data_IF_513748835285
#
_entry.id   IF_513748835285
#
_cell.length_a   1.000
_cell.length_b   1.000
_cell.length_c   1.000
_cell.angle_alpha   90.00
_cell.angle_beta   90.00
_cell.angle_gamma   90.00
#
_symmetry.space_group_name_H-M   'P 1'
#
loop_
_entity.id
_entity.type
_entity.pdbx_description
1 polymer ?
#
# COMPACT_ATOMS: atom_id res chain seq x y z
N UNK A 1 0.46 8.90 22.54
CA UNK A 1 0.57 9.83 21.55
C UNK A 1 0.43 9.12 20.12
N UNK A 2 0.21 9.77 18.86
CA UNK A 2 0.55 9.18 17.70
C UNK A 2 1.26 10.13 17.46
N UNK A 3 2.58 9.86 16.88
CA UNK A 3 3.89 10.77 16.92
C UNK A 3 3.73 10.61 15.17
N UNK A 4 4.65 11.89 14.87
CA UNK A 4 4.28 12.42 13.50
C UNK A 4 5.36 11.68 12.59
N UNK A 5 5.14 11.25 11.08
CA UNK A 5 5.86 10.78 10.07
C UNK A 5 7.25 11.72 9.63
N UNK A 6 7.46 12.84 10.62
CA UNK A 6 8.46 13.91 10.22
C UNK A 6 9.16 14.09 11.55
N UNK A 7 9.46 12.90 12.35
CA UNK A 7 10.61 13.11 13.17
C UNK A 7 11.68 11.89 12.61
N UNK A 8 12.89 11.68 13.44
CA UNK A 8 13.75 10.84 13.29
C UNK A 8 13.24 9.85 14.19
N UNK A 9 14.11 8.98 13.84
CA UNK A 9 13.80 7.57 15.21
C UNK A 9 14.66 7.96 16.21
N UNK A 10 15.81 8.93 16.40
CA UNK A 10 16.00 8.91 17.38
C UNK A 10 15.30 9.75 18.31
N UNK A 11 14.71 11.20 17.71
CA UNK A 11 13.66 12.24 18.17
C UNK A 11 12.53 11.17 18.63
N UNK A 12 11.76 9.95 18.06
CA UNK A 12 11.18 9.32 18.25
C UNK A 12 11.39 8.15 20.06
N UNK A 13 12.74 8.05 19.64
CA UNK A 13 13.33 7.25 21.05
C UNK A 13 13.35 8.10 22.30
N UNK A 14 13.77 9.35 21.58
CA UNK A 14 13.57 10.07 23.46
C UNK A 14 12.30 10.57 23.53
N UNK A 15 11.53 10.86 22.93
CA UNK A 15 9.98 11.15 22.86
C UNK A 15 9.70 10.07 23.79
N UNK A 16 10.00 8.62 23.51
CA UNK A 16 8.97 7.44 24.06
C UNK A 16 10.08 7.20 25.43
N UNK A 17 11.32 7.39 25.57
CA UNK A 17 12.16 7.04 26.76
C UNK A 17 11.66 8.18 28.09
N UNK A 18 10.86 9.30 27.42
CA UNK A 18 10.46 10.72 28.36
C UNK A 18 9.11 10.58 28.71
N UNK A 19 8.46 9.94 28.13
CA UNK A 19 6.88 9.38 28.72
C UNK A 19 7.18 8.05 29.71
N UNK A 20 7.65 6.90 29.26
CA UNK A 20 8.30 5.96 30.14
C UNK A 20 8.83 6.21 31.54
N UNK A 21 9.84 7.21 31.33
CA UNK A 21 10.08 7.23 32.44
C UNK A 21 9.21 8.66 33.43
N UNK A 22 8.27 9.24 33.08
CA UNK A 22 7.30 10.15 33.51
C UNK A 22 6.57 9.32 34.25
N UNK A 23 5.39 9.36 35.26
CA UNK A 23 4.38 8.82 35.90
C UNK A 23 3.41 8.56 34.72
N UNK A 24 3.69 8.79 33.28
CA UNK A 24 2.48 9.11 32.44
C UNK A 24 1.91 7.63 31.92
N UNK A 25 0.92 7.25 31.45
CA UNK A 25 0.37 6.11 30.93
C UNK A 25 0.25 5.86 29.35
N UNK A 26 1.08 7.39 28.89
CA UNK A 26 0.58 7.42 27.36
C UNK A 26 1.65 6.16 26.42
N UNK A 27 1.20 5.29 25.52
CA UNK A 27 1.91 4.90 25.05
C UNK A 27 2.00 5.46 23.17
N UNK A 28 3.42 4.96 22.77
CA UNK A 28 3.55 5.69 21.64
C UNK A 28 3.42 4.88 20.54
N UNK A 29 2.37 5.53 19.20
CA UNK A 29 2.42 4.85 17.83
C UNK A 29 3.18 5.90 16.64
N UNK A 30 3.48 5.08 16.18
CA UNK A 30 4.38 5.56 14.91
C UNK A 30 3.81 4.51 13.53
N UNK A 31 3.76 5.06 12.25
CA UNK A 31 3.64 4.37 10.81
C UNK A 31 4.73 3.60 11.09
N UNK A 32 4.36 2.73 9.83
CA UNK A 32 5.75 1.95 9.69
C UNK A 32 5.57 1.45 7.79
N UNK A 33 4.63 1.47 7.32
CA UNK A 33 4.41 1.14 5.96
C UNK A 33 3.21 2.30 5.49
N UNK A 34 3.54 2.60 4.30
CA UNK A 34 2.33 3.70 3.45
C UNK A 34 2.71 4.69 2.66
N UNK A 35 1.44 5.35 2.57
CA UNK A 35 1.98 6.85 1.77
C UNK A 35 2.47 7.51 2.95
N UNK A 36 3.37 8.22 2.31
CA UNK A 36 3.97 9.47 2.85
C UNK A 36 3.33 11.03 2.82
N UNK A 37 2.82 11.69 3.49
CA UNK A 37 2.36 13.34 2.60
C UNK A 37 3.22 14.24 2.70
N UNK A 38 2.99 14.69 1.60
CA UNK A 38 3.40 16.17 0.99
C UNK A 38 3.67 17.36 2.45
N UNK A 39 2.69 17.22 3.22
CA UNK A 39 2.47 18.29 3.79
C UNK A 39 2.72 17.66 5.54
N UNK A 40 2.95 18.50 6.54
CA UNK A 40 2.78 17.90 7.72
C UNK A 40 2.03 17.48 8.60
N UNK A 41 2.14 16.36 8.58
CA UNK A 41 0.71 15.07 8.97
C UNK A 41 0.05 15.62 9.63
N UNK A 42 -1.56 15.52 8.79
CA UNK A 42 -2.53 16.11 9.22
C UNK A 42 -2.92 17.63 8.87
N UNK A 43 -2.09 18.52 8.45
CA UNK A 43 -2.55 19.34 7.88
C UNK A 43 -2.11 19.83 6.13
N UNK A 44 -3.21 18.88 5.81
CA UNK A 44 -3.02 19.00 4.28
C UNK A 44 -4.56 19.82 4.10
N UNK A 45 -4.79 20.88 3.05
CA UNK A 45 -6.06 21.05 2.71
C UNK A 45 -5.99 21.22 0.75
N UNK A 46 -4.99 20.14 0.34
CA UNK A 46 -4.98 20.24 -1.50
C UNK A 46 -6.14 19.45 -1.27
N UNK A 47 -6.56 18.18 -0.69
CA UNK A 47 -7.76 17.37 -1.31
C UNK A 47 -9.14 18.28 -1.05
N UNK A 48 -8.98 19.01 0.21
CA UNK A 48 -10.39 19.88 0.39
C UNK A 48 -10.39 21.21 -0.79
N UNK A 49 -9.59 21.97 -1.37
CA UNK A 49 -9.40 22.64 -1.84
C UNK A 49 -9.68 22.41 -3.61
N UNK A 50 -9.33 20.85 -3.76
CA UNK A 50 -9.58 20.48 -5.10
C UNK A 50 -11.01 19.46 -5.26
N UNK A 51 -10.96 18.89 -4.46
CA UNK A 51 -12.67 18.08 -4.36
C UNK A 51 -13.91 18.12 -3.41
N UNK A 52 -13.14 19.01 -2.21
CA UNK A 52 -14.42 19.24 -1.23
C UNK A 52 -14.02 18.07 0.14
N UNK A 53 -12.75 16.91 -0.14
CA UNK A 53 -12.65 16.22 0.57
C UNK A 53 -11.58 16.39 1.46
N UNK A 54 -11.73 16.22 3.12
CA UNK A 54 -11.06 16.94 3.55
C UNK A 54 -9.65 15.46 4.16
N UNK A 55 -8.62 15.84 4.00
CA UNK A 55 -7.49 15.20 4.39
C UNK A 55 -7.49 14.98 6.18
N UNK A 56 -7.34 16.09 6.95
CA UNK A 56 -7.49 15.95 8.05
C UNK A 56 -8.83 15.26 8.78
N UNK A 57 -9.92 15.11 8.29
CA UNK A 57 -11.30 14.42 7.85
C UNK A 57 -10.75 12.95 7.84
N UNK A 58 -9.64 12.33 7.81
CA UNK A 58 -9.45 10.64 6.93
C UNK A 58 -9.79 10.59 5.22
N UNK A 59 -10.30 12.02 4.61
CA UNK A 59 -11.22 11.44 3.67
C UNK A 59 -10.01 12.09 2.15
N UNK A 60 -8.91 12.39 2.47
CA UNK A 60 -7.96 12.41 1.36
C UNK A 60 -8.00 12.05 0.12
N UNK A 61 -8.02 12.31 -1.15
CA UNK A 61 -8.26 11.75 -2.75
C UNK A 61 -6.42 11.64 -3.06
N UNK A 62 -5.60 12.22 -2.08
CA UNK A 62 -4.41 12.26 -2.62
C UNK A 62 -3.81 12.62 -4.01
N UNK A 63 -4.21 14.13 -4.19
CA UNK A 63 -4.26 14.69 -5.66
C UNK A 63 -2.37 14.65 -5.90
N UNK A 64 -2.05 15.43 -4.48
CA UNK A 64 -0.39 15.33 -4.93
C UNK A 64 0.54 13.68 -4.99
N UNK A 65 -0.31 13.00 -5.45
CA UNK A 65 0.03 11.30 -6.02
C UNK A 65 -0.41 11.19 -7.19
N UNK A 66 -1.37 12.43 -8.22
CA UNK A 66 -1.79 11.94 -9.41
C UNK A 66 -1.32 12.36 -10.61
N UNK A 67 -1.83 12.03 -11.41
CA UNK A 67 -0.50 12.47 -12.81
C UNK A 67 -1.02 13.88 -12.75
N UNK A 68 0.45 15.34 -13.05
CA UNK A 68 -0.45 16.52 -13.33
C UNK A 68 0.33 16.54 -14.88
N UNK A 69 0.03 17.61 -15.59
CA UNK A 69 0.67 18.01 -16.68
C UNK A 69 0.80 19.58 -16.59
N UNK A 70 2.38 19.91 -16.05
CA UNK A 70 2.83 21.04 -15.72
C UNK A 70 2.68 21.99 -17.12
N UNK A 71 1.72 23.31 -17.26
CA UNK A 71 2.00 24.48 -18.11
C UNK A 71 2.86 25.41 -17.37
N UNK A 72 3.65 26.09 -18.00
CA UNK A 72 4.36 27.50 -17.50
C UNK A 72 3.73 28.44 -18.81
N UNK A 73 3.19 29.57 -17.96
CA UNK A 73 3.38 30.90 -18.79
C UNK A 73 4.35 31.99 -18.22
N UNK A 74 4.87 32.18 -19.24
CA UNK A 74 6.01 33.23 -18.56
C UNK A 74 5.46 34.56 -19.18
N UNK A 75 4.70 34.89 -17.60
CA UNK A 75 4.32 36.06 -17.46
C UNK A 75 5.65 37.19 -17.13
N UNK A 76 5.72 38.18 -17.99
CA UNK A 76 6.91 39.33 -17.74
C UNK A 76 6.41 40.09 -16.63
N UNK A 77 5.02 40.11 -16.28
CA UNK A 77 4.62 40.66 -15.33
C UNK A 77 3.76 39.74 -14.06
N UNK A 78 3.84 40.41 -12.10
CA UNK A 78 3.63 39.25 -11.60
C UNK A 78 2.33 39.42 -11.13
N UNK A 79 1.58 39.76 -12.44
CA UNK A 79 -0.19 39.71 -12.17
C UNK A 79 -0.68 39.74 -12.88
N UNK A 80 -1.50 38.69 -12.26
CA UNK A 80 -3.01 37.73 -12.44
C UNK A 80 -2.73 36.76 -13.33
N UNK A 81 -2.89 35.94 -13.67
CA UNK A 81 -2.88 34.76 -14.52
C UNK A 81 -4.69 34.55 -14.83
N UNK A 82 -4.64 35.05 -16.20
CA UNK A 82 -6.36 34.97 -16.23
C UNK A 82 -7.07 33.45 -16.43
N UNK A 83 -7.86 33.20 -15.58
CA UNK A 83 -8.61 31.87 -15.32
C UNK A 83 -9.12 31.53 -16.38
N UNK A 84 -9.72 32.64 -17.40
CA UNK A 84 -10.45 31.75 -18.00
C UNK A 84 -10.00 30.97 -19.36
N UNK A 85 -8.81 30.28 -19.64
CA UNK A 85 -8.48 29.36 -20.39
C UNK A 85 -7.92 28.36 -19.98
N UNK A 86 -7.96 27.96 -18.86
CA UNK A 86 -8.18 26.28 -17.77
C UNK A 86 -9.46 26.16 -18.02
N UNK A 87 -9.49 25.08 -18.64
CA UNK A 87 -10.44 23.72 -18.67
C UNK A 87 -10.45 23.27 -18.10
N UNK A 88 -9.42 22.80 -17.05
CA UNK A 88 -9.00 21.41 -16.53
C UNK A 88 -8.85 22.28 -15.14
N UNK A 89 -8.72 21.23 -14.06
CA UNK A 89 -8.31 21.27 -12.78
C UNK A 89 -6.99 21.95 -12.54
N UNK A 90 -6.55 23.41 -12.44
CA UNK A 90 -4.97 23.79 -12.52
C UNK A 90 -4.85 24.04 -10.69
N UNK A 91 -3.72 24.25 -10.68
CA UNK A 91 -2.99 24.68 -9.49
C UNK A 91 -1.68 25.79 -9.24
N UNK A 92 -1.73 26.73 -9.29
CA UNK A 92 -0.93 27.70 -9.42
C UNK A 92 0.82 27.86 -8.14
N UNK A 93 1.63 27.61 -8.63
CA UNK A 93 2.77 27.62 -7.96
C UNK A 93 3.33 29.08 -7.96
N UNK A 94 3.31 29.34 -6.51
CA UNK A 94 4.47 31.12 -6.97
C UNK A 94 5.83 31.08 -6.41
N UNK A 95 6.58 32.20 -6.43
CA UNK A 95 7.89 32.02 -5.92
C UNK A 95 7.14 32.55 -4.33
N UNK A 96 8.10 31.91 -3.54
CA UNK A 96 7.77 32.13 -2.23
C UNK A 96 8.52 33.28 -2.05
N UNK A 97 7.92 33.73 -0.67
CA UNK A 97 8.03 35.27 -0.20
C UNK A 97 9.35 35.75 -0.02
N UNK A 98 10.28 34.86 0.20
CA UNK A 98 11.65 34.76 0.83
C UNK A 98 12.47 34.03 0.06
N UNK A 99 12.27 33.84 -1.53
CA UNK A 99 13.59 32.89 -2.07
C UNK A 99 13.48 31.70 -2.11
N UNK A 100 13.01 30.98 -0.96
CA UNK A 100 13.15 29.65 -0.23
C UNK A 100 11.74 28.79 -1.35
N UNK A 101 12.91 28.19 -2.03
CA UNK A 101 11.88 27.21 -2.96
C UNK A 101 11.80 26.30 -1.96
N UNK A 102 10.74 25.82 -1.43
CA UNK A 102 10.60 24.80 -0.39
C UNK A 102 8.30 24.89 -1.00
N UNK A 103 8.03 24.77 -1.83
CA UNK A 103 6.83 24.21 -2.25
C UNK A 103 7.06 22.89 -2.96
N UNK A 104 7.02 21.98 -2.24
CA UNK A 104 7.00 20.90 -3.27
C UNK A 104 5.75 20.12 -3.07
N UNK A 105 5.07 20.53 -4.24
CA UNK A 105 4.11 19.95 -4.70
C UNK A 105 3.62 18.42 -4.84
N UNK A 106 4.53 17.33 -5.11
CA UNK A 106 4.20 15.85 -5.07
C UNK A 106 4.90 15.29 -3.66
N UNK A 107 4.32 14.38 -3.41
CA UNK A 107 4.81 13.37 -2.62
C UNK A 107 6.11 12.57 -2.54
N UNK A 108 6.75 11.97 -1.69
CA UNK A 108 7.53 11.28 -2.14
C UNK A 108 7.49 9.87 -2.51
N UNK A 109 7.73 9.13 -2.19
CA UNK A 109 8.24 8.01 -2.19
C UNK A 109 7.57 6.98 -0.86
N UNK A 110 6.84 5.92 -0.48
CA UNK A 110 6.10 5.35 0.14
C UNK A 110 6.95 4.93 1.26
N UNK A 111 6.44 4.95 2.41
CA UNK A 111 7.00 4.36 3.75
C UNK A 111 6.93 3.16 3.49
N UNK A 112 8.75 2.50 4.00
CA UNK A 112 8.54 0.90 4.63
C UNK A 112 9.75 0.75 5.05
N UNK A 113 10.14 0.22 6.46
CA UNK A 113 10.25 0.31 7.94
C UNK A 113 10.75 -1.42 8.05
N UNK A 114 10.40 -2.38 7.06
CA UNK A 114 10.56 -3.63 7.29
C UNK A 114 12.14 -4.33 7.23
N UNK A 115 12.91 -3.54 6.91
CA UNK A 115 14.45 -3.56 6.86
C UNK A 115 14.80 -3.25 8.38
N UNK A 116 14.27 -2.70 9.25
CA UNK A 116 14.27 -1.81 10.32
C UNK A 116 13.55 -1.62 11.84
N UNK A 117 12.85 -3.44 11.54
CA UNK A 117 12.60 -4.15 12.89
C UNK A 117 12.89 -3.85 14.12
N UNK A 118 14.74 -4.04 13.97
CA UNK A 118 15.31 -4.27 15.19
C UNK A 118 15.27 -2.69 15.93
N UNK A 119 15.46 -2.31 15.04
CA UNK A 119 15.79 -0.44 15.84
C UNK A 119 14.54 0.19 15.74
N UNK A 120 13.59 -0.02 15.49
CA UNK A 120 11.89 0.45 15.59
C UNK A 120 11.45 -0.22 17.19
N UNK A 121 11.77 -1.42 17.63
CA UNK A 121 11.42 -2.33 18.87
C UNK A 121 12.43 -1.56 20.40
N UNK A 122 13.41 -1.23 19.58
CA UNK A 122 14.65 -0.76 20.58
C UNK A 122 14.33 0.95 20.60
N UNK A 123 13.79 1.62 19.90
CA UNK A 123 13.48 2.58 20.36
C UNK A 123 12.20 2.83 20.98
N UNK A 124 11.80 1.81 21.45
CA UNK A 124 10.50 1.54 22.61
C UNK A 124 9.10 1.75 22.07
N UNK A 125 8.28 1.47 20.88
CA UNK A 125 7.60 1.75 20.33
C UNK A 125 6.32 0.95 21.00
N UNK A 126 5.85 1.58 20.99
CA UNK A 126 4.64 0.74 21.79
C UNK A 126 3.27 0.21 20.83
N UNK A 127 3.24 0.85 19.60
CA UNK A 127 2.28 0.20 18.78
C UNK A 127 2.89 0.62 17.55
N UNK A 128 2.60 -0.25 16.44
CA UNK A 128 3.32 0.39 15.16
C UNK A 128 1.87 -0.29 13.73
N UNK A 129 1.96 1.16 12.84
CA UNK A 129 0.68 1.42 12.06
C UNK A 129 0.80 1.27 10.67
N UNK A 130 -0.13 0.51 9.93
CA UNK A 130 0.17 0.20 8.36
C UNK A 130 -0.85 0.87 8.08
N UNK A 131 -0.97 1.96 6.89
CA UNK A 131 -2.04 2.70 6.12
C UNK A 131 -2.56 1.70 5.44
N UNK A 132 -3.63 1.48 5.95
CA UNK A 132 -4.75 0.75 5.30
C UNK A 132 -6.15 1.21 4.29
N UNK A 133 -6.15 2.66 4.81
CA UNK A 133 -7.53 3.91 4.20
C UNK A 133 -7.24 3.51 2.59
N UNK A 134 -8.22 3.02 1.81
CA UNK A 134 -8.46 3.21 0.35
C UNK A 134 -7.12 2.58 -0.51
N UNK A 135 -7.20 0.96 0.64
CA UNK A 135 -5.82 0.49 -0.09
C UNK A 135 -7.04 -0.87 -0.35
N UNK A 136 -6.09 -1.72 -1.03
CA UNK A 136 -6.91 -3.13 -1.16
C UNK A 136 -6.64 -4.16 -0.49
N UNK A 137 -7.37 -5.28 -0.22
CA UNK A 137 -7.29 -6.07 0.85
C UNK A 137 -5.93 -7.10 0.74
N UNK A 138 -5.50 -6.80 -0.19
CA UNK A 138 -4.16 -8.09 -0.32
C UNK A 138 -2.91 -6.91 0.14
N UNK A 139 -2.99 -5.49 -0.69
CA UNK A 139 -2.21 -4.70 0.10
C UNK A 139 -1.67 -4.67 1.52
N UNK A 140 -3.04 -5.15 2.25
CA UNK A 140 -3.02 -4.74 3.81
C UNK A 140 -2.77 -6.12 4.32
N UNK A 141 -3.19 -7.35 3.47
CA UNK A 141 -2.91 -8.49 4.02
C UNK A 141 -1.09 -8.89 3.66
N UNK A 142 -1.04 -8.21 2.72
CA UNK A 142 0.68 -8.87 2.56
C UNK A 142 1.21 -7.88 3.49
N UNK A 143 0.87 -6.83 3.82
CA UNK A 143 1.84 -6.25 4.71
C UNK A 143 1.90 -6.44 6.29
N UNK A 144 0.91 -6.60 6.55
CA UNK A 144 0.33 -7.10 8.21
C UNK A 144 1.18 -8.49 8.15
N UNK A 145 1.31 -9.33 6.81
CA UNK A 145 1.86 -10.30 7.00
C UNK A 145 3.52 -10.54 7.08
N UNK A 146 3.94 -10.13 6.38
CA UNK A 146 5.80 -9.84 6.54
C UNK A 146 5.93 -8.86 7.55
N UNK A 147 5.64 -7.83 8.43
CA UNK A 147 5.77 -7.34 9.67
C UNK A 147 5.23 -8.50 10.50
N UNK A 148 4.71 -8.64 10.46
CA UNK A 148 3.92 -9.64 11.77
C UNK A 148 5.17 -10.69 11.76
N UNK A 149 5.63 -11.12 10.36
CA UNK A 149 6.88 -12.21 10.86
C UNK A 149 8.03 -11.98 11.04
N UNK A 150 8.01 -10.84 10.47
CA UNK A 150 9.72 -9.83 11.07
C UNK A 150 9.52 -9.81 12.45
N UNK A 151 8.48 -9.52 13.01
CA UNK A 151 9.02 -8.85 14.26
C UNK A 151 8.36 -10.05 15.51
N UNK A 152 7.84 -11.29 15.01
CA UNK A 152 7.82 -12.94 15.77
C UNK A 152 8.92 -12.97 15.85
N UNK A 153 9.63 -13.33 14.34
CA UNK A 153 11.32 -13.75 14.64
C UNK A 153 12.26 -12.69 15.32
N UNK A 154 12.12 -11.70 15.18
CA UNK A 154 12.98 -10.80 16.29
C UNK A 154 12.73 -11.41 17.77
N UNK A 155 11.18 -10.93 18.15
CA UNK A 155 11.00 -11.21 19.31
C UNK A 155 10.80 -13.02 19.84
N UNK A 156 11.57 -13.78 19.01
CA UNK A 156 11.96 -14.91 19.34
C UNK A 156 13.29 -15.23 19.66
N UNK A 157 14.01 -14.54 19.10
CA UNK A 157 15.82 -14.40 18.69
C UNK A 157 16.53 -13.29 18.63
N UNK A 158 16.55 -12.20 19.74
CA UNK A 158 17.15 -11.44 19.20
C UNK A 158 18.22 -10.86 18.43
N UNK A 159 19.17 -11.42 19.41
CA UNK A 159 20.59 -12.16 19.31
C UNK A 159 20.91 -12.82 17.67
N UNK A 160 20.25 -13.24 17.24
CA UNK A 160 20.25 -14.39 15.97
C UNK A 160 19.45 -13.53 14.68
N UNK A 161 18.53 -12.63 14.83
CA UNK A 161 17.93 -12.21 14.02
C UNK A 161 18.49 -11.92 12.61
N UNK A 162 18.11 -12.23 11.13
CA UNK A 162 18.40 -11.81 10.25
C UNK A 162 16.86 -11.75 9.58
N UNK A 163 17.70 -10.19 8.18
CA UNK A 163 16.41 -9.90 7.94
C UNK A 163 16.57 -10.84 6.61
N UNK A 164 14.86 -11.09 6.47
CA UNK A 164 14.59 -11.94 5.14
C UNK A 164 14.64 -11.00 4.03
N UNK A 165 15.28 -10.98 2.68
CA UNK A 165 14.83 -10.19 1.64
C UNK A 165 13.19 -10.19 0.97
N UNK A 166 12.90 -12.03 1.52
CA UNK A 166 11.56 -11.68 0.25
C UNK A 166 10.66 -11.38 1.45
N UNK A 167 10.97 -10.37 2.59
CA UNK A 167 9.63 -9.44 2.93
C UNK A 167 9.70 -8.23 1.81
N UNK A 168 10.53 -7.44 1.56
CA UNK A 168 10.26 -6.58 0.46
C UNK A 168 9.85 -6.69 -1.01
N UNK A 169 10.51 -8.00 -1.52
CA UNK A 169 10.24 -8.69 -2.88
C UNK A 169 8.35 -9.02 -2.52
N UNK A 170 7.94 -9.33 -1.59
CA UNK A 170 6.64 -9.91 -1.52
C UNK A 170 5.73 -8.24 -1.29
N UNK A 171 6.44 -7.25 -0.30
CA UNK A 171 5.77 -5.57 -0.58
C UNK A 171 5.78 -5.47 -1.64
N UNK A 172 6.91 -5.27 -2.67
CA UNK A 172 6.66 -5.26 -4.22
C UNK A 172 6.11 -5.54 -4.96
N UNK A 173 5.35 -7.04 -4.64
CA UNK A 173 3.95 -7.34 -5.24
C UNK A 173 2.56 -6.38 -5.84
N UNK A 174 2.38 -6.13 -4.39
CA UNK A 174 1.44 -5.05 -4.06
C UNK A 174 1.69 -3.69 -4.78
N UNK A 175 0.44 -2.67 -4.52
CA UNK A 175 0.73 -1.36 -5.10
C UNK A 175 1.83 -0.57 -4.20
N UNK A 176 2.60 -0.19 -4.65
CA UNK A 176 3.60 0.99 -4.34
C UNK A 176 3.98 1.87 -5.26
N UNK A 177 4.79 3.55 -4.48
CA UNK A 177 4.87 4.21 -5.43
C UNK A 177 6.41 4.39 -5.01
N UNK A 178 7.37 2.97 -5.17
CA UNK A 178 8.51 2.65 -4.81
C UNK A 178 8.22 3.20 -3.02
N UNK A 179 9.46 2.81 -2.46
CA UNK A 179 9.34 2.88 -0.72
C UNK A 179 10.88 3.78 -0.47
N UNK A 180 10.65 4.24 0.72
CA UNK A 180 11.71 4.78 1.71
C UNK A 180 11.35 5.19 2.91
N UNK A 181 12.72 4.99 3.38
CA UNK A 181 12.32 4.80 5.28
C UNK A 181 12.13 6.40 5.87
N UNK A 182 11.61 7.20 4.90
CA UNK A 182 10.83 8.22 5.46
C UNK A 182 11.84 9.41 6.24
N UNK A 183 11.57 10.12 7.34
CA UNK A 183 12.48 10.60 8.18
C UNK A 183 13.21 9.77 9.11
N UNK A 184 12.53 8.75 9.49
CA UNK A 184 12.81 7.92 10.46
C UNK A 184 14.56 8.14 10.17
N UNK A 185 15.48 7.53 9.09
CA UNK A 185 16.59 7.14 8.73
C UNK A 185 17.13 8.43 7.89
N UNK A 186 16.35 9.39 6.90
CA UNK A 186 16.89 10.15 6.05
C UNK A 186 16.05 11.24 5.92
N UNK A 187 16.43 11.99 4.77
CA UNK A 187 15.25 13.57 4.80
C UNK A 187 14.81 13.34 3.16
N UNK A 188 13.52 12.58 2.97
CA UNK A 188 13.02 11.77 1.50
C UNK A 188 13.28 13.46 0.84
N UNK A 189 13.74 12.69 -0.41
CA UNK A 189 13.83 14.01 -1.77
C UNK A 189 13.75 13.23 -3.19
N UNK A 190 13.04 12.28 -2.68
CA UNK A 190 12.71 11.51 -3.83
C UNK A 190 11.08 11.65 -4.21
N UNK A 191 10.85 11.95 -5.45
CA UNK A 191 9.56 11.43 -5.92
C UNK A 191 8.34 10.29 -6.06
N UNK A 192 7.57 9.80 -5.81
CA UNK A 192 6.99 9.17 -5.68
C UNK A 192 6.73 9.08 -7.38
N UNK A 193 7.10 7.74 -7.90
CA UNK A 193 6.71 7.58 -9.56
C UNK A 193 5.37 6.88 -9.55
N UNK A 194 4.88 6.06 -10.65
CA UNK A 194 3.73 5.38 -10.83
C UNK A 194 3.86 4.66 -10.22
N UNK A 195 3.08 3.26 -9.94
CA UNK A 195 2.85 2.39 -9.91
C UNK A 195 4.01 1.29 -9.79
N UNK A 196 4.70 0.76 -8.84
CA UNK A 196 6.37 -0.06 -8.75
C UNK A 196 5.73 -1.45 -8.88
N UNK A 197 4.42 -1.86 -8.47
CA UNK A 197 4.26 -3.63 -8.48
C UNK A 197 4.48 -4.11 -9.63
N UNK A 198 4.84 -5.19 -9.62
CA UNK A 198 5.46 -6.36 -10.16
C UNK A 198 4.14 -6.60 -11.10
N UNK A 199 3.30 -6.68 -9.96
CA UNK A 199 2.13 -7.55 -11.08
C UNK A 199 0.61 -6.96 -10.94
N UNK A 200 -0.11 -7.11 -11.72
CA UNK A 200 -1.38 -6.26 -12.08
C UNK A 200 -2.11 -7.76 -12.46
N UNK A 201 -3.47 -7.22 -11.17
CA UNK A 201 -4.72 -8.07 -11.58
C UNK A 201 -5.75 -8.08 -12.35
N UNK A 202 -5.83 -9.02 -13.00
CA UNK A 202 -6.29 -9.21 -14.01
C UNK A 202 -8.03 -9.67 -13.67
N UNK A 203 -8.86 -9.25 -13.39
CA UNK A 203 -10.15 -9.96 -12.89
C UNK A 203 -10.93 -11.12 -13.85
N UNK A 204 -10.81 -11.95 -13.28
CA UNK A 204 -11.24 -12.99 -14.21
C UNK A 204 -11.91 -13.89 -13.79
N UNK A 205 -12.41 -13.69 -13.20
CA UNK A 205 -13.80 -15.00 -12.52
C UNK A 205 -14.32 -14.69 -10.69
N UNK A 206 -15.40 -15.53 -10.80
CA UNK A 206 -15.74 -16.25 -9.30
C UNK A 206 -15.75 -17.07 -8.83
N UNK A 207 -15.98 -17.03 -7.86
CA UNK A 207 -16.07 -18.84 -6.97
C UNK A 207 -17.86 -19.00 -6.76
N UNK A 208 -18.17 -20.17 -7.51
CA UNK A 208 -19.28 -20.30 -7.80
C UNK A 208 -19.65 -21.22 -6.24
N UNK A 209 -18.90 -22.05 -6.09
CA UNK A 209 -19.22 -22.81 -4.90
C UNK A 209 -17.98 -23.38 -4.10
N UNK A 210 -17.67 -23.92 -2.65
CA UNK A 210 -16.62 -24.46 -2.44
C UNK A 210 -17.50 -25.84 -1.85
N UNK A 211 -16.50 -26.92 -1.69
CA UNK A 211 -16.60 -28.11 -1.79
C UNK A 211 -16.11 -28.83 -0.34
N UNK A 212 -15.91 -28.39 0.52
CA UNK A 212 -15.27 -28.45 2.13
C UNK A 212 -14.85 -30.14 2.37
N UNK A 213 -15.64 -31.35 1.72
CA UNK A 213 -14.94 -31.97 2.48
C UNK A 213 -13.92 -32.75 1.10
N UNK A 214 -14.09 -32.41 0.17
CA UNK A 214 -13.18 -32.85 -0.98
C UNK A 214 -11.80 -31.35 -1.24
N UNK A 215 -11.78 -30.29 -1.07
CA UNK A 215 -11.36 -29.09 -0.94
C UNK A 215 -11.00 -28.63 -2.22
N UNK A 216 -12.49 -28.57 -2.88
CA UNK A 216 -12.27 -27.89 -4.24
C UNK A 216 -13.57 -26.32 -4.56
N UNK A 217 -12.79 -25.65 -5.31
CA UNK A 217 -13.46 -24.95 -5.75
C UNK A 217 -13.97 -24.79 -6.90
N UNK A 218 -15.59 -24.57 -7.09
CA UNK A 218 -15.99 -24.62 -8.30
C UNK A 218 -16.48 -22.98 -9.02
N UNK A 219 -15.24 -22.53 -9.61
CA UNK A 219 -15.03 -20.84 -10.05
C UNK A 219 -15.95 -20.88 -11.40
N UNK A 220 -16.40 -19.83 -11.54
CA UNK A 220 -17.16 -19.00 -12.95
C UNK A 220 -15.75 -18.62 -13.42
N UNK A 221 -15.06 -18.80 -14.51
CA UNK A 221 -14.28 -17.88 -15.32
C UNK A 221 -14.99 -16.93 -16.78
N UNK A 222 -14.46 -15.95 -17.06
CA UNK A 222 -14.71 -14.80 -17.99
C UNK A 222 -13.06 -14.56 -19.07
N UNK A 223 -12.46 -15.12 -18.39
CA UNK A 223 -10.76 -15.51 -19.05
C UNK A 223 -10.83 -16.63 -19.10
N UNK A 224 -9.42 -16.92 -20.06
CA UNK A 224 -8.45 -18.36 -19.93
C UNK A 224 -7.97 -18.23 -18.25
N UNK A 225 -8.03 -19.33 -18.07
CA UNK A 225 -6.98 -20.12 -16.87
C UNK A 225 -6.43 -20.98 -17.49
N UNK A 226 -4.79 -21.45 -17.14
CA UNK A 226 -4.31 -23.27 -17.04
C UNK A 226 -3.20 -22.95 -15.94
N UNK A 227 -2.99 -24.36 -15.43
CA UNK A 227 -2.30 -25.26 -15.00
C UNK A 227 -1.29 -24.49 -14.76
N UNK A 228 -0.30 -23.91 -13.61
CA UNK A 228 0.58 -22.97 -13.86
C UNK A 228 0.58 -21.74 -13.51
N UNK A 229 -0.58 -21.00 -13.80
CA UNK A 229 -0.91 -19.95 -13.20
C UNK A 229 -1.42 -19.34 -11.90
N UNK A 230 -0.88 -17.83 -11.27
CA UNK A 230 -1.15 -17.83 -10.20
C UNK A 230 -2.41 -16.86 -9.81
N UNK A 231 -3.61 -17.15 -8.81
CA UNK A 231 -4.64 -16.48 -9.08
C UNK A 231 -4.36 -15.89 -7.51
N UNK A 232 -5.68 -14.50 -7.38
CA UNK A 232 -5.54 -14.26 -6.08
C UNK A 232 -7.28 -14.31 -6.20
N UNK A 233 -7.84 -15.03 -4.76
CA UNK A 233 -9.19 -14.49 -4.29
C UNK A 233 -9.26 -13.92 -3.19
N UNK A 234 -10.42 -12.83 -3.43
CA UNK A 234 -11.11 -12.10 -2.48
C UNK A 234 -12.71 -12.05 -2.21
N UNK A 235 -12.31 -11.65 -0.85
CA UNK A 235 -14.09 -11.78 0.06
C UNK A 235 -13.48 -11.20 1.14
N UNK A 236 -15.21 -10.42 1.58
CA UNK A 236 -15.10 -9.96 2.48
C UNK A 236 -14.90 -10.37 3.75
N UNK A 237 -14.84 -11.98 4.00
CA UNK A 237 -14.88 -12.74 4.69
C UNK A 237 -13.66 -14.16 4.52
N UNK A 238 -13.32 -14.04 3.51
CA UNK A 238 -11.83 -14.78 2.82
C UNK A 238 -10.62 -14.08 3.08
N UNK A 239 -10.88 -12.38 2.51
CA UNK A 239 -9.75 -11.98 2.97
C UNK A 239 -9.31 -11.91 1.38
N UNK A 240 -7.87 -12.13 1.83
CA UNK A 240 -7.11 -12.06 0.40
C UNK A 240 -5.87 -13.31 0.45
N UNK A 241 -6.25 -14.11 -0.89
CA UNK A 241 -5.49 -15.86 -0.84
C UNK A 241 -4.73 -16.00 -1.75
N UNK A 242 -3.94 -15.80 -2.27
CA UNK A 242 -2.89 -16.41 -3.26
C UNK A 242 -2.56 -17.57 -3.77
N UNK A 243 -3.06 -17.91 -4.49
CA UNK A 243 -3.10 -19.94 -4.56
C UNK A 243 -2.41 -20.13 -6.69
N UNK A 244 -1.75 -20.75 -6.69
CA UNK A 244 -0.92 -21.65 -7.66
C UNK A 244 -1.66 -22.65 -8.03
N UNK A 245 -2.72 -22.56 -9.31
CA UNK A 245 -3.35 -23.18 -10.20
C UNK A 245 -2.24 -25.12 -10.27
N UNK A 246 -2.68 -25.97 -9.41
CA UNK A 246 -1.86 -27.05 -9.60
C UNK A 246 -2.83 -28.10 -10.15
N UNK A 247 -4.22 -27.85 -10.66
CA UNK A 247 -5.10 -29.20 -10.77
C UNK A 247 -6.50 -28.31 -11.43
N UNK A 248 -6.94 -28.54 -12.84
CA UNK A 248 -8.42 -28.46 -13.01
C UNK A 248 -9.11 -29.63 -13.69
N UNK A 249 -10.75 -29.46 -13.62
CA UNK A 249 -11.63 -30.42 -13.94
C UNK A 249 -12.80 -29.48 -14.86
N UNK A 250 -13.14 -29.81 -15.84
CA UNK A 250 -14.32 -29.83 -16.28
C UNK A 250 -15.25 -30.89 -16.51
N UNK A 251 -16.37 -31.24 -15.52
CA UNK A 251 -17.35 -32.25 -15.63
C UNK A 251 -16.48 -33.00 -15.59
N UNK A 252 -15.90 -33.27 -14.24
CA UNK A 252 -14.83 -34.23 -13.53
C UNK A 252 -13.69 -34.87 -14.43
N UNK A 253 -13.68 -34.36 -15.60
CA UNK A 253 -12.27 -34.61 -16.50
C UNK A 253 -11.02 -33.71 -16.47
N UNK A 254 -10.23 -33.94 -15.78
CA UNK A 254 -8.97 -33.04 -15.77
C UNK A 254 -8.66 -32.97 -17.18
N UNK A 255 -8.11 -31.17 -16.88
CA UNK A 255 -7.40 -30.21 -17.96
C UNK A 255 -6.66 -29.48 -18.03
N UNK A 256 -5.87 -29.05 -18.66
CA UNK A 256 -4.65 -28.32 -18.30
C UNK A 256 -4.93 -26.74 -18.68
N UNK A 257 -5.84 -26.25 -19.60
CA UNK A 257 -6.20 -25.17 -19.90
C UNK A 257 -7.92 -25.28 -20.29
N UNK A 258 -8.56 -23.83 -19.15
CA UNK A 258 -9.81 -23.50 -19.47
C UNK A 258 -10.36 -22.33 -20.08
N UNK A 259 -10.90 -22.22 -21.35
CA UNK A 259 -11.04 -21.48 -21.98
C UNK A 259 -12.50 -20.41 -21.20
N UNK A 260 -12.43 -19.29 -21.57
CA UNK A 260 -13.58 -18.10 -20.99
C UNK A 260 -14.99 -18.96 -21.11
N UNK A 261 -15.46 -17.97 -19.80
CA UNK A 261 -17.31 -18.83 -20.55
C UNK A 261 -17.68 -20.57 -19.69
N UNK A 262 -16.46 -20.70 -18.89
CA UNK A 262 -16.49 -22.00 -18.23
C UNK A 262 -16.69 -22.33 -17.15
N UNK A 263 -17.02 -23.40 -16.42
CA UNK A 263 -16.95 -23.44 -15.10
C UNK A 263 -16.03 -24.48 -15.01
N UNK A 264 -14.94 -24.05 -13.67
CA UNK A 264 -13.72 -24.95 -13.59
C UNK A 264 -13.49 -25.36 -12.51
N UNK A 265 -13.35 -26.23 -11.94
CA UNK A 265 -12.93 -26.82 -10.71
C UNK A 265 -11.65 -26.85 -10.21
N UNK A 266 -11.21 -26.60 -9.16
CA UNK A 266 -9.85 -26.26 -8.83
C UNK A 266 -9.73 -26.89 -7.44
N UNK A 267 -8.37 -27.47 -7.01
CA UNK A 267 -8.08 -27.78 -5.93
C UNK A 267 -7.79 -27.10 -4.94
N UNK A 268 -7.74 -26.43 -3.86
CA UNK A 268 -7.66 -25.21 -3.06
C UNK A 268 -8.01 -25.73 -1.59
N UNK A 269 -6.65 -25.96 -1.14
CA UNK A 269 -6.87 -25.88 1.22
C UNK A 269 -7.57 -25.08 1.29
N UNK A 270 -7.78 -23.60 1.34
CA UNK A 270 -8.23 -22.36 1.89
C UNK A 270 -10.09 -22.48 1.68
N UNK A 271 -10.61 -22.26 2.55
CA UNK A 271 -12.19 -22.42 1.97
C UNK A 271 -12.77 -20.87 1.89
N UNK A 272 -13.04 -20.79 0.22
CA UNK A 272 -13.60 -20.02 0.02
C UNK A 272 -14.86 -20.05 0.19
N UNK A 273 -15.42 -18.49 -0.67
CA UNK A 273 -16.82 -18.14 -0.49
C UNK A 273 -17.85 -18.11 -1.80
N UNK A 274 -18.73 -18.37 -1.62
CA UNK A 274 -19.78 -17.89 -3.08
C UNK A 274 -19.38 -16.27 -3.05
N UNK A 275 -19.39 -16.50 -4.57
CA UNK A 275 -19.34 -14.62 -5.02
C UNK A 275 -17.90 -14.02 -4.53
N UNK A 276 -16.99 -14.63 -3.79
CA UNK A 276 -15.64 -14.18 -3.99
C UNK A 276 -14.91 -13.87 -5.09
N UNK A 277 -14.03 -12.84 -5.66
CA UNK A 277 -13.47 -12.82 -6.57
C UNK A 277 -12.09 -13.08 -6.82
N UNK A 278 -11.83 -13.52 -7.98
CA UNK A 278 -10.91 -14.57 -8.78
C UNK A 278 -10.48 -13.41 -9.96
N UNK A 279 -9.01 -13.03 -9.20
CA UNK A 279 -7.89 -12.90 -10.18
C UNK A 279 -6.60 -13.40 -10.35
N UNK A 280 -6.35 -13.02 -11.53
CA UNK A 280 -5.05 -13.44 -12.43
C UNK A 280 -4.07 -12.35 -12.20
N UNK A 281 -2.75 -13.24 -11.18
CA UNK A 281 -1.54 -12.45 -11.08
C UNK A 281 -0.64 -11.90 -12.35
N UNK A 282 -0.60 -11.04 -13.47
CA UNK A 282 -0.15 -11.32 -14.26
C UNK A 282 1.51 -10.33 -14.14
N UNK A 283 3.00 -10.84 -14.73
CA UNK A 283 3.76 -9.46 -14.24
C UNK A 283 3.35 -8.52 -15.21
N UNK A 284 4.03 -7.68 -14.62
CA UNK A 284 3.96 -6.17 -15.28
C UNK A 284 5.03 -5.81 -16.45
N UNK A 285 4.89 -5.71 -17.34
CA UNK A 285 5.73 -5.50 -18.67
C UNK A 285 6.53 -3.90 -18.42
#
# INVERSE_FOLDING_TARGET
AILSRELSLEEIKEITNKLKQSDSSIETEVFIHGAMCMAISGRCFLSYGLYGRSANCGDCLQPCRKEWKLSFEEDENDDVINFSDCDDESFIISNSYDDSYRTNFFSPKDMALIEHIPELIDAGIDSFKIEGRARSPDYVATAVKVYREAIDLYQEDPENYQYDPKWMEELMKVFNRGYDTGFYFNVPYEISENNQSEFIKKDIGKVVNYYNKIRVAELKIWDDLAIGDEIMVQGPTTGSITHVIDSMQIDGKAIEKAEKGSNVAIAIDEKLRESDFVYKLIPRE
#
